data_IF_829103642027
#
_entry.id   IF_829103642027
#
_cell.length_a   1.000
_cell.length_b   1.000
_cell.length_c   1.000
_cell.angle_alpha   90.00
_cell.angle_beta   90.00
_cell.angle_gamma   90.00
#
_symmetry.space_group_name_H-M   'P 1'
#
loop_
_entity.id
_entity.type
_entity.pdbx_description
1 polymer ?
#
# COMPACT_ATOMS: atom_id res chain seq x y z
N UNK A 1 46.50 10.00 1.16
CA UNK A 1 46.59 9.21 -0.24
C UNK A 1 47.30 8.23 0.31
N UNK A 2 47.37 7.00 -0.89
CA UNK A 2 46.18 6.39 -1.47
C UNK A 2 46.46 4.46 -1.11
N UNK A 3 45.07 3.91 -1.41
CA UNK A 3 44.15 3.63 -1.85
C UNK A 3 44.25 2.08 -1.94
N UNK A 4 43.32 1.68 -1.30
CA UNK A 4 42.12 0.35 -1.91
C UNK A 4 42.98 -1.24 -2.41
N UNK A 5 42.87 -2.50 -1.22
CA UNK A 5 42.44 -3.47 -2.23
C UNK A 5 41.16 -3.78 -1.51
N UNK A 6 39.82 -3.51 -2.67
CA UNK A 6 38.97 -4.19 -3.08
C UNK A 6 39.09 -6.00 -3.13
N UNK A 7 39.06 -7.07 -2.53
CA UNK A 7 38.51 -8.09 -2.85
C UNK A 7 37.28 -8.51 -2.49
N UNK A 8 36.95 -8.21 -3.94
CA UNK A 8 35.24 -8.82 -3.40
C UNK A 8 35.27 -10.70 -3.53
N UNK A 9 33.96 -10.90 -2.98
CA UNK A 9 33.83 -12.16 -3.46
C UNK A 9 32.66 -12.66 -2.75
N UNK A 10 31.77 -12.14 -2.22
CA UNK A 10 30.66 -12.47 -1.34
C UNK A 10 29.23 -12.49 -1.95
N UNK A 11 29.11 -13.56 -2.83
CA UNK A 11 27.93 -13.69 -3.62
C UNK A 11 26.56 -14.40 -2.88
N UNK A 12 26.17 -13.66 -1.85
CA UNK A 12 25.08 -13.18 -1.25
C UNK A 12 23.88 -12.54 -2.53
N UNK A 13 23.37 -13.22 -3.64
CA UNK A 13 22.00 -13.20 -3.93
C UNK A 13 21.13 -13.16 -2.82
N UNK A 14 21.22 -12.04 -2.40
CA UNK A 14 20.08 -11.22 -1.56
C UNK A 14 18.60 -11.34 -3.13
N UNK A 15 17.83 -12.31 -3.12
CA UNK A 15 16.79 -12.19 -3.61
C UNK A 15 15.89 -11.50 -2.73
N UNK A 16 16.09 -10.16 -2.78
CA UNK A 16 15.04 -8.91 -2.33
C UNK A 16 13.79 -9.50 -2.64
N UNK A 17 12.83 -10.11 -1.37
CA UNK A 17 11.98 -10.46 -1.69
C UNK A 17 11.64 -8.96 -1.25
N UNK A 18 11.22 -8.15 -1.92
CA UNK A 18 10.55 -6.89 -2.26
C UNK A 18 9.43 -7.46 -1.38
N UNK A 19 8.89 -7.33 -0.21
CA UNK A 19 7.81 -6.90 0.61
C UNK A 19 6.89 -5.76 0.45
N UNK A 20 6.00 -6.43 -0.47
CA UNK A 20 4.84 -5.26 -1.03
C UNK A 20 4.67 -4.31 0.43
N UNK A 21 5.34 -3.67 0.76
CA UNK A 21 4.48 -2.33 1.66
C UNK A 21 3.55 -1.96 1.61
N UNK A 22 2.79 -2.59 2.11
CA UNK A 22 1.12 -1.91 1.48
C UNK A 22 0.49 -0.64 2.23
N UNK A 23 1.54 -0.14 2.70
CA UNK A 23 1.15 1.19 3.47
C UNK A 23 1.57 1.74 2.16
N UNK A 24 3.31 1.94 1.90
CA UNK A 24 3.73 2.60 1.08
C UNK A 24 2.97 2.45 -0.39
N UNK A 25 2.84 1.65 -0.76
CA UNK A 25 1.63 1.37 -2.28
C UNK A 25 0.14 2.51 -2.08
N UNK A 26 -0.20 2.08 -0.81
CA UNK A 26 -1.38 2.89 -0.02
C UNK A 26 -1.37 4.24 -1.03
N UNK A 27 0.06 4.81 0.19
CA UNK A 27 0.14 6.12 0.57
C UNK A 27 0.71 7.05 -0.72
N UNK A 28 1.35 6.07 -2.03
CA UNK A 28 2.22 6.93 -3.16
C UNK A 28 0.52 6.93 -4.19
N UNK A 29 -0.54 6.07 -3.87
CA UNK A 29 -1.48 6.10 -4.89
C UNK A 29 -2.74 6.53 -4.47
N UNK A 30 -3.58 7.20 -3.43
CA UNK A 30 -4.58 7.06 -2.51
C UNK A 30 -4.78 8.26 -1.92
N UNK A 31 -3.82 9.11 -1.33
CA UNK A 31 -3.57 9.92 -0.53
C UNK A 31 -4.06 11.58 -0.98
N UNK A 32 -2.94 11.42 -2.13
CA UNK A 32 -3.51 12.85 -2.60
C UNK A 32 -5.40 12.68 -3.05
N UNK A 33 -5.70 11.57 -3.72
CA UNK A 33 -7.36 11.74 -3.50
C UNK A 33 -7.57 12.27 -2.87
N UNK A 34 -7.53 11.03 -1.18
CA UNK A 34 -8.32 11.28 -0.27
C UNK A 34 -8.37 12.82 0.13
N UNK A 35 -7.13 13.27 0.26
CA UNK A 35 -7.06 14.53 0.61
C UNK A 35 -8.15 15.02 0.33
N UNK A 36 -8.37 15.54 -0.79
CA UNK A 36 -9.08 16.30 -1.89
C UNK A 36 -10.54 16.03 -1.67
N UNK A 37 -10.72 15.34 -1.26
CA UNK A 37 -11.93 14.89 -0.88
C UNK A 37 -12.76 15.07 0.52
N UNK A 38 -11.42 15.04 1.38
CA UNK A 38 -11.53 15.73 2.47
C UNK A 38 -11.11 16.66 3.45
N UNK A 39 -11.11 17.56 2.51
CA UNK A 39 -10.54 19.21 3.06
C UNK A 39 -9.48 19.00 3.56
N UNK A 40 -8.73 17.99 3.35
CA UNK A 40 -6.62 18.27 3.08
C UNK A 40 -6.46 16.64 4.26
N UNK A 41 -7.66 16.66 5.02
CA UNK A 41 -7.47 14.83 6.09
C UNK A 41 -7.62 13.77 4.96
N UNK A 42 -6.17 13.28 4.60
CA UNK A 42 -6.39 12.21 4.00
C UNK A 42 -6.66 11.06 4.53
N UNK A 43 -7.08 10.65 5.56
CA UNK A 43 -7.24 9.27 6.20
C UNK A 43 -8.49 9.40 6.73
N UNK A 44 -9.17 10.89 6.57
CA UNK A 44 -10.52 10.62 7.11
C UNK A 44 -11.55 9.70 6.05
N UNK A 45 -11.43 9.55 5.43
CA UNK A 45 -12.04 9.06 4.34
C UNK A 45 -12.70 7.24 4.90
N UNK A 46 -11.62 7.04 5.99
CA UNK A 46 -12.12 5.61 6.58
C UNK A 46 -12.09 5.35 7.72
N UNK A 47 -12.68 6.63 8.40
CA UNK A 47 -12.92 6.84 9.92
C UNK A 47 -14.16 7.50 10.15
N UNK A 48 -14.75 7.46 8.85
CA UNK A 48 -16.24 7.64 8.55
C UNK A 48 -17.57 6.50 8.92
N UNK A 49 -18.66 7.32 10.11
CA UNK A 49 -19.53 6.31 11.35
C UNK A 49 -19.96 5.16 9.65
N UNK A 50 -20.31 5.76 8.69
CA UNK A 50 -21.11 5.10 7.79
C UNK A 50 -20.20 4.31 7.02
N UNK A 51 -19.33 3.14 7.62
CA UNK A 51 -18.59 2.40 6.93
C UNK A 51 -19.11 0.91 6.17
N UNK A 52 -19.37 1.94 4.77
CA UNK A 52 -19.90 0.83 3.84
C UNK A 52 -19.30 -0.46 3.46
N UNK A 53 -18.18 -0.73 4.21
CA UNK A 53 -16.96 -1.90 3.55
C UNK A 53 -17.53 -2.79 5.22
N UNK A 54 -17.91 -3.75 4.91
CA UNK A 54 -18.06 -4.50 5.73
C UNK A 54 -17.42 -5.96 5.63
N UNK A 55 -16.48 -6.42 4.46
CA UNK A 55 -16.11 -7.65 4.39
C UNK A 55 -15.13 -7.49 3.46
N UNK A 56 -13.76 -8.50 3.86
CA UNK A 56 -12.80 -8.33 3.02
C UNK A 56 -12.83 -8.09 1.62
N UNK A 57 -13.45 -8.83 1.14
CA UNK A 57 -14.07 -8.95 -0.25
C UNK A 57 -14.75 -7.70 -0.82
N UNK A 58 -15.13 -7.02 0.02
CA UNK A 58 -15.75 -5.38 -0.73
C UNK A 58 -14.61 -4.25 -0.28
N UNK A 59 -13.57 -4.74 0.61
CA UNK A 59 -12.30 -3.97 0.62
C UNK A 59 -11.60 -4.44 -0.51
N UNK A 60 -11.38 -5.31 -1.04
CA UNK A 60 -10.47 -5.54 -2.23
C UNK A 60 -10.95 -5.55 -3.73
N UNK A 61 -12.51 -4.60 -3.76
CA UNK A 61 -13.06 -4.21 -4.97
C UNK A 61 -12.98 -2.88 -4.20
N UNK A 62 -13.54 -2.25 -3.42
CA UNK A 62 -12.53 -0.67 -3.38
C UNK A 62 -11.12 -0.48 -3.85
N UNK A 63 -9.99 -1.42 -3.04
CA UNK A 63 -9.39 -0.91 -3.49
C UNK A 63 -9.06 -1.02 -5.54
N UNK A 64 -9.37 -2.02 -5.61
CA UNK A 64 -9.37 -2.00 -6.90
C UNK A 64 -9.52 -1.29 -7.85
N UNK A 65 -10.83 -0.11 -7.41
CA UNK A 65 -11.44 0.47 -7.79
C UNK A 65 -10.35 1.96 -8.14
N UNK A 66 -10.27 2.51 -6.11
CA UNK A 66 -9.04 2.98 -6.06
C UNK A 66 -7.96 3.00 -6.92
N UNK A 67 -6.80 2.14 -7.10
CA UNK A 67 -6.14 1.85 -8.35
C UNK A 67 -6.00 2.33 -9.25
N UNK A 68 -7.65 1.63 -10.01
CA UNK A 68 -7.71 2.35 -11.36
C UNK A 68 -7.85 3.57 -11.45
N UNK A 69 -8.76 4.42 -10.07
CA UNK A 69 -9.15 5.87 -10.44
C UNK A 69 -7.72 6.17 -10.20
N UNK A 70 -6.82 5.80 -9.54
CA UNK A 70 -5.23 6.33 -9.30
C UNK A 70 -4.25 6.10 -10.87
N UNK A 71 -4.61 5.32 -11.62
CA UNK A 71 -4.22 4.94 -12.80
C UNK A 71 -2.89 4.25 -12.62
N UNK A 72 -2.98 3.55 -11.44
CA UNK A 72 -2.10 2.66 -10.96
C UNK A 72 -1.98 1.31 -11.20
N UNK A 73 -1.18 0.17 -11.56
CA UNK A 73 -1.02 -1.31 -12.01
C UNK A 73 -0.53 -2.41 -11.37
N UNK A 74 -1.21 -2.75 -10.12
CA UNK A 74 -0.60 -3.42 -8.81
C UNK A 74 -1.15 -5.24 -9.97
N UNK A 75 0.10 -5.79 -9.30
CA UNK A 75 -0.04 -7.46 -9.49
C UNK A 75 -1.08 -7.68 -8.26
N UNK A 76 -1.57 -9.18 -7.91
CA UNK A 76 -2.54 -9.24 -6.72
C UNK A 76 -2.00 -9.21 -5.71
N UNK A 77 -0.05 -9.43 -5.51
CA UNK A 77 0.24 -9.68 -4.02
C UNK A 77 0.56 -8.06 -3.79
N UNK A 78 0.52 -7.22 -4.44
CA UNK A 78 0.30 -5.85 -4.08
C UNK A 78 -0.60 -5.47 -3.68
N UNK A 79 -1.98 -5.74 -4.67
CA UNK A 79 -3.00 -5.19 -4.15
C UNK A 79 -3.63 -5.81 -2.36
N UNK A 80 -3.25 -7.07 -2.79
CA UNK A 80 -3.51 -7.88 -1.30
C UNK A 80 -2.76 -7.20 0.06
N UNK A 81 -1.25 -6.92 -0.18
CA UNK A 81 -0.52 -6.27 0.80
C UNK A 81 -1.18 -4.65 1.16
N UNK A 82 -1.96 -3.94 0.10
CA UNK A 82 -2.64 -2.54 0.67
C UNK A 82 -3.70 -3.06 0.95
N UNK A 83 -5.23 -4.03 0.95
CA UNK A 83 -5.98 -4.56 1.67
C UNK A 83 -5.43 -5.10 3.23
N UNK A 84 -4.85 -6.01 3.42
CA UNK A 84 -4.15 -6.32 4.61
C UNK A 84 -3.75 -4.72 5.65
N UNK A 85 -2.92 -3.79 4.81
CA UNK A 85 -2.69 -2.65 5.58
C UNK A 85 -3.97 -2.01 6.01
N UNK A 86 -4.83 -2.18 5.18
CA UNK A 86 -5.97 -0.86 5.39
C UNK A 86 -7.07 -1.65 6.30
N UNK A 87 -6.48 -3.23 6.32
CA UNK A 87 -7.93 -4.21 7.23
C UNK A 87 -7.47 -4.22 8.59
N UNK A 88 -6.02 -4.08 8.74
CA UNK A 88 -5.15 -4.20 10.15
C UNK A 88 -5.55 -2.89 10.25
N UNK A 89 -5.48 -1.72 9.77
CA UNK A 89 -5.04 -0.78 10.05
C UNK A 89 -6.55 0.41 10.66
N UNK A 90 -7.41 0.52 9.60
CA UNK A 90 -8.85 1.09 9.72
C UNK A 90 -10.13 -0.10 10.32
N UNK A 91 -10.01 -0.76 9.33
CA UNK A 91 -11.26 -1.85 9.54
C UNK A 91 -11.46 -2.87 10.17
N UNK A 92 -10.64 -3.41 10.51
CA UNK A 92 -10.22 -4.90 11.08
C UNK A 92 -11.60 -5.94 11.10
N UNK A 93 -12.12 -5.85 9.61
CA UNK A 93 -13.01 -6.96 9.18
C UNK A 93 -12.67 -8.40 9.27
N UNK A 94 -13.25 -9.45 9.12
CA UNK A 94 -12.95 -10.80 9.89
C UNK A 94 -13.03 -11.28 8.64
#
# INVERSE_FOLDING_TARGET
MLQKTVTFFGGLVLCTIVHANGKQLHDAACLQCHASLSGGDAYQLYSRDEKNIKSIAALEKRVSYCAKAADVSWNEQQKRAVVDYLNSTFYHLK
#
